data_IF_087166555840
#
_entry.id   IF_087166555840
#
_cell.length_a   1.000
_cell.length_b   1.000
_cell.length_c   1.000
_cell.angle_alpha   90.00
_cell.angle_beta   90.00
_cell.angle_gamma   90.00
#
_symmetry.space_group_name_H-M   'P 1'
#
loop_
_entity.id
_entity.type
_entity.pdbx_description
1 polymer ?
#
# COMPACT_ATOMS: atom_id res chain seq x y z
N UNK A 1 12.31 -2.80 27.88
CA UNK A 1 13.18 -3.55 26.69
C UNK A 1 12.37 -4.66 25.72
N UNK A 2 11.32 -4.57 26.45
CA UNK A 2 9.59 -5.45 25.47
C UNK A 2 8.80 -4.28 24.08
N UNK A 3 8.89 -2.89 25.13
CA UNK A 3 8.48 -2.12 24.04
C UNK A 3 9.14 -1.52 22.83
N UNK A 4 10.71 -1.18 23.02
CA UNK A 4 11.29 -1.13 22.24
C UNK A 4 11.45 -1.89 21.23
N UNK A 5 11.32 -3.30 21.13
CA UNK A 5 11.24 -4.41 20.13
C UNK A 5 10.17 -4.44 19.25
N UNK A 6 8.64 -4.15 19.59
CA UNK A 6 7.59 -4.32 18.74
C UNK A 6 7.61 -2.73 17.97
N UNK A 7 8.24 -1.46 18.59
CA UNK A 7 8.19 -0.37 17.57
C UNK A 7 8.69 -0.70 16.54
N UNK A 8 9.96 -1.02 16.61
CA UNK A 8 10.58 -1.28 15.40
C UNK A 8 10.26 -2.24 14.03
N UNK A 9 9.55 -3.04 14.69
CA UNK A 9 8.85 -4.36 13.63
C UNK A 9 7.32 -3.60 13.34
N UNK A 10 6.93 -2.62 14.34
CA UNK A 10 5.59 -2.34 13.60
C UNK A 10 6.27 -1.06 12.23
N UNK A 11 7.03 -0.11 12.73
CA UNK A 11 7.71 0.33 11.89
C UNK A 11 8.02 0.26 10.43
N UNK A 12 8.80 -1.39 10.43
CA UNK A 12 8.96 -2.04 9.38
C UNK A 12 8.62 -2.50 8.77
N UNK A 13 6.48 -2.92 9.03
CA UNK A 13 5.16 -3.78 9.10
C UNK A 13 4.56 -2.64 8.26
N UNK A 14 4.65 -0.91 9.08
CA UNK A 14 3.71 0.15 8.43
C UNK A 14 4.47 0.52 7.16
N UNK A 15 6.19 0.77 7.07
CA UNK A 15 6.61 1.23 6.24
C UNK A 15 6.43 0.31 5.08
N UNK A 16 6.44 -1.22 5.03
CA UNK A 16 6.54 -2.35 3.83
C UNK A 16 4.90 -1.75 3.73
N UNK A 17 3.96 -1.86 4.35
CA UNK A 17 2.39 -1.95 3.88
C UNK A 17 2.21 -0.35 2.94
N UNK A 18 2.57 0.78 3.37
CA UNK A 18 2.38 1.74 2.55
C UNK A 18 3.44 1.86 1.41
N UNK A 19 4.62 0.92 1.43
CA UNK A 19 5.22 1.15 0.30
C UNK A 19 3.99 0.43 -1.14
N UNK A 20 3.26 0.03 -0.73
CA UNK A 20 2.18 -0.90 -1.78
C UNK A 20 0.66 -0.22 -1.84
N UNK A 21 0.82 0.87 -0.99
CA UNK A 21 -0.66 1.97 -0.56
C UNK A 21 0.12 3.48 -0.25
N UNK A 22 0.77 3.95 -0.82
CA UNK A 22 1.50 5.31 -0.47
C UNK A 22 0.36 6.13 -0.59
N UNK A 23 -0.46 6.45 -1.35
CA UNK A 23 -1.66 7.30 -1.22
C UNK A 23 -2.28 7.01 0.01
N UNK A 24 -2.63 6.11 1.15
CA UNK A 24 -2.96 5.99 2.44
C UNK A 24 -1.89 6.68 3.31
N UNK A 25 -0.94 6.14 2.85
CA UNK A 25 0.41 6.73 4.15
C UNK A 25 0.12 8.52 4.32
N UNK A 26 0.03 9.12 2.59
CA UNK A 26 -0.12 10.45 2.71
C UNK A 26 -1.37 11.33 3.09
N UNK A 27 -2.40 10.30 3.19
CA UNK A 27 -3.94 10.77 3.81
C UNK A 27 -3.39 10.64 4.88
N UNK A 28 -3.12 9.67 5.69
CA UNK A 28 -2.76 9.74 6.91
C UNK A 28 -1.69 10.92 7.67
N UNK A 29 -0.96 11.86 7.06
CA UNK A 29 -0.53 12.73 7.17
C UNK A 29 1.14 12.36 7.34
N UNK A 30 1.64 10.90 6.51
CA UNK A 30 3.35 10.38 6.10
C UNK A 30 3.59 10.98 4.86
N UNK A 31 4.35 12.40 5.40
CA UNK A 31 4.78 13.11 3.74
C UNK A 31 5.99 12.57 2.90
N UNK A 32 6.66 11.23 3.49
CA UNK A 32 8.16 10.97 3.35
C UNK A 32 7.54 10.21 1.96
N UNK A 33 5.85 9.60 1.83
CA UNK A 33 5.00 9.19 0.83
C UNK A 33 4.76 10.37 -0.26
N UNK A 34 5.17 11.51 -0.17
CA UNK A 34 4.67 12.17 -1.50
C UNK A 34 5.01 12.21 -2.56
N UNK A 35 4.34 12.48 -3.83
CA UNK A 35 4.39 12.19 -4.58
C UNK A 35 4.72 10.28 -5.41
N UNK A 36 4.88 9.66 -4.31
CA UNK A 36 5.12 8.15 -4.36
C UNK A 36 3.65 7.51 -5.19
N UNK A 37 4.27 6.23 -6.60
CA UNK A 37 3.16 4.91 -6.64
C UNK A 37 3.69 4.08 -6.00
N UNK A 38 3.16 2.85 -5.75
CA UNK A 38 3.90 1.12 -5.75
C UNK A 38 4.32 0.86 -7.06
N UNK A 39 5.51 0.03 -6.92
CA UNK A 39 5.98 -0.54 -7.71
C UNK A 39 4.44 -2.00 -8.00
N UNK A 40 4.14 -1.60 -8.70
CA UNK A 40 3.23 -3.08 -9.17
C UNK A 40 3.53 -3.87 -10.06
N UNK A 41 4.63 -3.99 -11.11
CA UNK A 41 4.92 -5.03 -11.72
C UNK A 41 4.88 -6.70 -11.18
N UNK A 42 5.11 -7.73 -11.42
CA UNK A 42 5.08 -8.71 -11.54
C UNK A 42 5.99 -8.94 -10.68
N UNK A 43 7.22 -8.52 -10.96
CA UNK A 43 8.12 -8.47 -9.75
C UNK A 43 8.08 -8.28 -8.88
N UNK A 44 7.38 -6.48 -8.55
CA UNK A 44 7.62 -5.81 -7.45
C UNK A 44 6.69 -6.45 -6.49
N UNK A 45 5.62 -6.69 -6.71
CA UNK A 45 4.68 -7.73 -6.00
C UNK A 45 4.77 -8.64 -5.86
N UNK A 46 5.72 -9.91 -6.34
CA UNK A 46 6.36 -10.87 -5.88
C UNK A 46 7.25 -10.52 -4.40
N UNK A 47 8.21 -9.80 -5.04
CA UNK A 47 8.96 -9.12 -3.64
C UNK A 47 8.21 -8.25 -2.85
N UNK A 48 7.27 -7.65 -3.02
CA UNK A 48 6.50 -7.74 -1.92
C UNK A 48 5.66 -8.68 -0.69
N UNK A 49 5.52 -9.41 -1.84
CA UNK A 49 4.25 -10.53 -1.13
C UNK A 49 5.62 -11.89 0.05
N UNK A 50 6.69 -11.94 -0.94
CA UNK A 50 7.69 -12.59 0.01
C UNK A 50 8.58 -12.10 1.40
N UNK A 51 8.27 -10.23 1.54
CA UNK A 51 8.67 -9.81 2.55
C UNK A 51 7.75 -9.73 3.36
N UNK A 52 6.18 -9.61 2.99
CA UNK A 52 4.99 -9.31 3.65
C UNK A 52 4.86 -10.53 4.58
N UNK A 53 4.72 -11.98 3.94
CA UNK A 53 4.87 -13.04 4.59
C UNK A 53 5.92 -13.27 5.63
N UNK A 54 7.48 -12.83 5.44
CA UNK A 54 8.54 -13.15 6.56
C UNK A 54 8.42 -11.58 7.43
N UNK A 55 7.56 -10.74 7.04
CA UNK A 55 7.07 -9.98 8.45
C UNK A 55 6.16 -10.68 9.18
N UNK A 56 5.09 -10.74 8.69
CA UNK A 56 3.91 -11.72 9.50
C UNK A 56 4.26 -12.84 10.41
N UNK A 57 5.47 -13.53 9.61
CA UNK A 57 6.03 -14.92 10.36
C UNK A 57 7.07 -14.11 11.84
N UNK A 58 7.31 -13.18 11.49
CA UNK A 58 8.26 -12.17 12.77
C UNK A 58 7.24 -12.27 13.80
N UNK A 59 6.24 -11.19 13.14
CA UNK A 59 5.07 -10.68 14.15
C UNK A 59 4.56 -12.04 15.06
N UNK A 60 4.44 -13.23 14.27
CA UNK A 60 3.69 -14.62 14.80
C UNK A 60 4.97 -14.58 16.18
N UNK A 61 6.29 -14.88 15.57
CA UNK A 61 7.14 -15.11 16.87
C UNK A 61 7.66 -14.38 17.75
N UNK A 62 7.89 -12.84 17.34
CA UNK A 62 8.06 -11.73 18.17
C UNK A 62 6.96 -11.84 19.09
N UNK A 63 5.68 -12.06 19.10
CA UNK A 63 4.75 -11.57 20.11
C UNK A 63 4.59 -12.09 21.38
N UNK A 64 5.18 -13.48 21.22
CA UNK A 64 5.82 -14.87 22.38
C UNK A 64 6.62 -13.61 23.71
N UNK A 65 5.97 -13.51 24.53
CA UNK A 65 6.34 -12.95 25.98
C UNK A 65 5.59 -11.37 25.68
N UNK A 66 5.53 -10.65 25.14
CA UNK A 66 4.45 -9.56 25.27
C UNK A 66 3.66 -9.48 26.20
N UNK A 67 3.53 -8.19 26.82
CA UNK A 67 2.06 -7.83 27.61
C UNK A 67 0.88 -8.09 26.79
N UNK A 68 -0.16 -7.60 27.60
CA UNK A 68 -1.52 -8.16 26.62
C UNK A 68 -2.00 -7.01 25.41
N UNK A 69 -1.20 -5.89 25.90
CA UNK A 69 -1.47 -4.47 24.91
C UNK A 69 -0.49 -4.95 23.69
N UNK A 70 0.80 -5.31 23.85
CA UNK A 70 1.67 -5.85 22.99
C UNK A 70 1.24 -6.85 22.27
N UNK A 71 0.16 -7.68 22.67
CA UNK A 71 0.25 -9.05 22.06
C UNK A 71 -1.40 -8.92 21.48
N UNK A 72 -2.01 -7.48 21.16
CA UNK A 72 -3.22 -6.83 20.67
C UNK A 72 -2.55 -6.24 19.44
N UNK A 73 -1.45 -5.43 19.56
CA UNK A 73 -0.67 -4.50 18.48
C UNK A 73 -0.24 -5.78 17.84
N UNK A 74 0.34 -6.70 18.36
CA UNK A 74 1.41 -7.70 17.05
C UNK A 74 -0.25 -8.36 16.12
N UNK A 75 -1.26 -9.12 17.10
CA UNK A 75 -2.38 -9.27 16.16
C UNK A 75 -3.14 -8.12 15.38
N UNK A 76 -2.82 -6.87 15.32
CA UNK A 76 -3.50 -6.08 14.77
C UNK A 76 -2.53 -5.87 13.13
N UNK A 77 -1.08 -6.31 13.30
CA UNK A 77 0.19 -6.27 12.65
C UNK A 77 -0.22 -7.35 11.90
N UNK A 78 -0.81 -8.49 12.54
CA UNK A 78 -0.96 -9.75 11.54
C UNK A 78 -1.94 -9.69 10.57
N UNK A 79 -2.61 -9.09 11.20
CA UNK A 79 -4.27 -9.15 10.61
C UNK A 79 -4.06 -8.08 9.34
N UNK A 80 -3.06 -7.32 9.84
CA UNK A 80 -2.79 -6.24 8.88
C UNK A 80 -2.24 -6.77 7.20
N UNK A 81 -0.97 -7.36 7.90
CA UNK A 81 -0.44 -8.20 6.55
C UNK A 81 -1.33 -9.37 5.69
N UNK A 82 -1.75 -9.97 6.59
CA UNK A 82 -3.00 -11.19 6.13
C UNK A 82 -3.82 -10.84 5.14
N UNK A 83 -4.43 -9.55 5.55
CA UNK A 83 -5.61 -9.13 4.36
C UNK A 83 -4.71 -8.41 3.27
N UNK A 84 -3.60 -8.03 3.26
CA UNK A 84 -2.99 -7.90 1.97
C UNK A 84 -2.34 -8.62 1.19
N UNK A 85 -1.94 -9.30 2.11
CA UNK A 85 -1.25 -10.98 1.55
C UNK A 85 -2.39 -11.70 0.54
N UNK A 86 -3.86 -11.23 0.88
CA UNK A 86 -5.49 -12.04 0.69
C UNK A 86 -5.41 -11.47 -0.25
N UNK A 87 -5.41 -9.97 -0.30
CA UNK A 87 -5.88 -8.77 -1.59
C UNK A 87 -5.17 -8.89 -3.10
N UNK A 88 -3.99 -9.43 -2.99
CA UNK A 88 -3.17 -9.69 -3.30
C UNK A 88 -2.68 -11.33 -4.14
N UNK A 89 -2.41 -12.32 -3.42
CA UNK A 89 -2.41 -13.33 -4.19
C UNK A 89 -3.49 -14.47 -4.27
N UNK A 90 -4.44 -14.06 -3.32
CA UNK A 90 -6.09 -15.00 -3.55
C UNK A 90 -6.75 -14.28 -4.33
N UNK A 91 -7.01 -13.10 -3.77
CA UNK A 91 -7.88 -12.44 -4.93
C UNK A 91 -7.61 -11.25 -6.49
N UNK A 92 -5.93 -11.88 -6.21
CA UNK A 92 -5.23 -11.57 -7.51
C UNK A 92 -6.03 -10.08 -7.87
N UNK A 93 -5.46 -9.20 -7.00
CA UNK A 93 -6.63 -8.10 -7.04
C UNK A 93 -6.17 -6.68 -8.03
N UNK A 94 -5.02 -7.26 -8.09
CA UNK A 94 -4.13 -6.18 -9.53
C UNK A 94 -4.41 -6.74 -10.37
N UNK A 95 -4.60 -8.01 -10.88
CA UNK A 95 -5.45 -8.21 -12.38
C UNK A 95 -6.84 -8.01 -12.18
N UNK A 96 -7.92 -7.95 -10.96
CA UNK A 96 -9.27 -8.23 -11.20
C UNK A 96 -9.94 -6.52 -10.43
N UNK A 97 -9.34 -6.23 -9.95
CA UNK A 97 -9.96 -4.47 -9.80
C UNK A 97 -8.86 -3.59 -10.58
N UNK A 98 -9.92 -2.75 -10.88
CA UNK A 98 -8.99 -1.39 -11.87
C UNK A 98 -9.30 -0.46 -10.81
N UNK A 99 -10.07 -0.52 -9.96
CA UNK A 99 -10.20 0.70 -8.85
C UNK A 99 -9.07 0.51 -8.02
N UNK A 100 -7.90 -0.07 -7.45
CA UNK A 100 -6.85 0.05 -7.10
C UNK A 100 -5.74 0.69 -7.77
N UNK A 101 -5.63 0.57 -9.21
CA UNK A 101 -4.97 1.55 -9.37
C UNK A 101 -5.65 3.19 -9.58
N UNK A 102 -6.59 3.27 -10.00
CA UNK A 102 -7.80 5.18 -10.32
C UNK A 102 -7.38 5.37 -9.09
N UNK A 103 -7.43 4.90 -7.91
CA UNK A 103 -7.61 5.55 -6.09
C UNK A 103 -6.03 6.20 -6.40
N UNK A 104 -4.71 5.38 -6.50
CA UNK A 104 -3.49 6.22 -6.35
C UNK A 104 -3.08 7.56 -7.66
N UNK A 105 -3.80 7.56 -8.86
CA UNK A 105 -3.72 8.54 -9.33
C UNK A 105 -4.58 10.25 -9.32
N UNK A 106 -4.91 10.29 -7.75
CA UNK A 106 -5.51 11.08 -7.34
C UNK A 106 -4.39 12.14 -7.07
N UNK A 107 -4.55 13.79 -7.39
CA UNK A 107 -3.59 14.64 -6.27
C UNK A 107 -4.06 15.27 -5.61
N UNK A 108 -5.51 15.16 -4.78
CA UNK A 108 -6.12 16.00 -3.90
C UNK A 108 -5.34 15.96 -2.96
N UNK A 109 -4.46 14.95 -2.37
CA UNK A 109 -4.15 14.93 -1.10
C UNK A 109 -3.07 16.37 -1.24
N UNK A 110 -2.39 16.38 -2.10
CA UNK A 110 -1.53 17.77 -2.02
C UNK A 110 -1.84 19.01 -2.65
N UNK A 111 -3.20 19.24 -2.57
CA UNK A 111 -3.75 20.80 -3.37
C UNK A 111 -4.44 20.91 -1.89
N UNK A 112 -5.89 20.12 -1.92
CA UNK A 112 -6.89 20.75 -0.77
C UNK A 112 -6.30 20.71 0.61
N UNK A 113 -4.47 20.30 1.44
CA UNK A 113 -4.65 20.86 2.27
C UNK A 113 -3.22 21.18 2.37
N UNK A 114 -3.21 22.63 3.50
CA UNK A 114 -2.23 23.30 3.63
C UNK A 114 -1.00 22.41 4.85
N UNK A 115 -0.21 21.69 4.89
CA UNK A 115 -0.23 20.83 5.19
C UNK A 115 2.28 21.10 5.14
N UNK A 116 2.44 21.95 3.76
CA UNK A 116 3.77 22.18 3.34
C UNK A 116 3.55 23.55 3.04
N UNK A 117 4.75 24.61 2.46
CA UNK A 117 4.66 25.28 1.87
C UNK A 117 4.21 25.06 0.44
N UNK A 118 3.85 26.10 -0.11
CA UNK A 118 3.31 25.80 -1.67
C UNK A 118 3.97 25.18 -2.72
N UNK A 119 5.52 25.61 -2.64
CA UNK A 119 6.62 25.02 -3.33
C UNK A 119 6.62 23.39 -3.13
N UNK A 120 6.64 23.33 -2.00
CA UNK A 120 6.44 21.62 -1.69
C UNK A 120 5.56 20.53 -2.15
N UNK A 121 4.43 21.16 -2.10
CA UNK A 121 3.47 20.06 -2.75
C UNK A 121 3.18 20.35 -3.89
N UNK A 122 3.86 21.11 -4.96
CA UNK A 122 4.18 21.66 -5.76
C UNK A 122 4.78 20.49 -6.47
N UNK A 123 5.91 20.19 -5.99
CA UNK A 123 7.43 19.50 -5.95
C UNK A 123 6.90 17.75 -5.92
N UNK A 124 5.24 17.77 -5.18
CA UNK A 124 4.92 16.76 -4.59
C UNK A 124 3.63 15.98 -5.91
N UNK A 125 3.08 16.98 -6.05
CA UNK A 125 2.42 16.71 -7.73
C UNK A 125 3.12 16.42 -9.00
N UNK A 126 4.66 16.85 -8.99
CA UNK A 126 5.71 16.90 -10.64
C UNK A 126 5.94 15.93 -10.11
N UNK A 127 6.32 15.06 -8.78
CA UNK A 127 6.62 13.80 -8.50
C UNK A 127 5.90 12.71 -8.92
N UNK A 128 4.45 12.89 -8.80
CA UNK A 128 3.34 11.97 -8.76
C UNK A 128 3.04 11.94 -10.17
N UNK A 129 2.68 13.14 -10.81
CA UNK A 129 2.27 13.21 -12.23
C UNK A 129 3.36 12.71 -13.05
N UNK A 130 4.45 12.82 -12.80
CA UNK A 130 6.25 12.37 -13.36
C UNK A 130 6.21 10.78 -13.19
N UNK A 131 5.76 9.71 -12.84
CA UNK A 131 5.06 8.65 -12.30
C UNK A 131 4.03 7.75 -12.65
N UNK A 132 3.03 8.15 -13.25
CA UNK A 132 1.78 7.75 -14.00
C UNK A 132 2.05 7.09 -14.87
N UNK A 133 2.89 7.79 -16.09
CA UNK A 133 3.04 6.90 -17.18
C UNK A 133 3.53 5.42 -16.71
N UNK A 134 4.32 5.37 -16.17
CA UNK A 134 4.84 4.31 -16.05
C UNK A 134 4.34 3.43 -15.22
N UNK A 135 3.24 4.01 -13.86
CA UNK A 135 2.23 3.04 -13.34
C UNK A 135 1.15 2.89 -14.02
N UNK A 136 0.62 3.56 -14.76
CA UNK A 136 -0.63 2.86 -16.16
C UNK A 136 0.19 1.69 -16.76
N UNK A 137 1.44 1.86 -17.30
CA UNK A 137 1.97 0.94 -18.36
C UNK A 137 1.93 -0.27 -17.25
N UNK A 138 2.18 -0.35 -15.75
CA UNK A 138 1.86 -2.04 -14.91
C UNK A 138 0.51 -1.98 -14.93
N UNK A 139 -0.19 -1.05 -14.51
CA UNK A 139 -1.75 -1.67 -14.69
C UNK A 139 -2.36 -2.53 -15.83
N UNK A 140 -1.81 -1.58 -17.07
CA UNK A 140 -2.60 -2.29 -18.34
C UNK A 140 -1.99 -3.98 -18.90
N UNK A 141 -0.59 -4.21 -18.01
CA UNK A 141 0.24 -5.44 -18.19
C UNK A 141 -0.35 -6.46 -17.09
N UNK A 142 -1.16 -5.77 -16.28
CA UNK A 142 -1.49 -6.59 -14.90
C UNK A 142 -3.13 -6.64 -15.06
N UNK A 143 -4.15 -5.71 -15.65
CA UNK A 143 -5.46 -6.22 -15.91
C UNK A 143 -5.46 -7.08 -16.81
N UNK A 144 -6.72 -7.92 -16.33
CA UNK A 144 -6.65 -9.22 -17.49
C UNK A 144 -7.91 -8.25 -18.44
N UNK A 145 -7.72 -8.80 -19.33
CA UNK A 145 -8.66 -8.14 -20.70
C UNK A 145 -9.97 -8.18 -20.55
N UNK A 146 -10.56 -9.65 -19.72
CA UNK A 146 -11.74 -9.63 -19.85
C UNK A 146 -12.91 -8.21 -18.97
N UNK A 147 -12.36 -7.21 -18.48
CA UNK A 147 -12.91 -6.36 -17.88
C UNK A 147 -13.21 -5.33 -18.83
N UNK A 148 -12.32 -5.75 -20.56
CA UNK A 148 -13.14 -4.91 -21.19
C UNK A 148 -14.63 -5.16 -22.09
N UNK A 149 -14.99 -6.13 -21.43
CA UNK A 149 -16.51 -6.60 -22.15
C UNK A 149 -17.60 -7.04 -21.92
N UNK A 150 -17.26 -7.16 -20.55
CA UNK A 150 -18.37 -7.57 -19.61
C UNK A 150 -18.42 -7.49 -18.12
N UNK A 151 -19.40 -6.00 -18.52
CA UNK A 151 -19.66 -5.68 -17.37
C UNK A 151 -20.35 -3.90 -17.46
N UNK A 152 -20.96 -3.69 -18.74
CA UNK A 152 -21.64 -2.48 -19.00
C UNK A 152 -23.49 -3.00 -19.41
N UNK A 153 -23.79 -3.83 -18.84
CA UNK A 153 -25.09 -4.87 -19.28
C UNK A 153 -26.23 -4.76 -17.94
N UNK A 154 -25.83 -4.57 -16.58
CA UNK A 154 -26.72 -4.73 -15.66
C UNK A 154 -26.10 -3.76 -14.55
N UNK A 155 -26.35 -2.08 -15.05
CA UNK A 155 -26.84 -1.19 -14.37
C UNK A 155 -27.45 0.03 -14.80
N UNK A 156 -28.58 -0.41 -15.28
CA UNK A 156 -29.73 0.75 -15.65
C UNK A 156 -30.81 -0.31 -15.55
#
# INVERSE_FOLDING_TARGET
>A
MLVSRLDKLDQEVFNHVFKLNPRQAVMLGLHDYDGLLPDVSPGGLKAWTDKAVGLRDRVRSESHGLDKDGRLDALCLETMLERMLFDVEDLRGYATRSNLYSMQLSVTPYISREYAPIDARIGAVNKHLGRVPGFLDQASRNLDKTFGAADCRCCF
#
